data_IF_351187043161
#
_entry.id   IF_351187043161
#
_cell.length_a   1.000
_cell.length_b   1.000
_cell.length_c   1.000
_cell.angle_alpha   90.00
_cell.angle_beta   90.00
_cell.angle_gamma   90.00
#
_symmetry.space_group_name_H-M   'P 1'
#
loop_
_entity.id
_entity.type
_entity.pdbx_description
1 polymer ?
#
# COMPACT_ATOMS: atom_id res chain seq x y z
N UNK A 1 11.27 -12.18 8.11
CA UNK A 1 12.69 -12.20 8.37
C UNK A 1 13.06 -10.65 8.80
N UNK A 2 13.99 -10.69 9.87
CA UNK A 2 14.34 -9.92 10.78
C UNK A 2 14.08 -8.40 10.60
N UNK A 3 13.80 -7.64 11.00
CA UNK A 3 13.78 -5.98 10.83
C UNK A 3 15.25 -5.35 11.03
N UNK A 4 16.05 -5.62 10.40
CA UNK A 4 17.33 -5.37 9.89
C UNK A 4 17.52 -3.91 10.31
N UNK A 5 17.82 -3.26 11.22
CA UNK A 5 17.71 -1.77 11.68
C UNK A 5 19.46 -1.62 11.05
N UNK A 6 19.59 -0.93 10.22
CA UNK A 6 20.73 -0.49 9.37
C UNK A 6 21.55 1.06 10.53
N UNK A 7 22.43 1.01 10.43
CA UNK A 7 23.13 1.74 11.03
C UNK A 7 23.92 2.87 10.56
N UNK A 8 23.75 4.03 10.66
CA UNK A 8 24.35 5.23 9.21
C UNK A 8 24.99 6.34 10.29
N UNK A 9 26.00 6.68 9.44
CA UNK A 9 27.40 7.73 10.65
C UNK A 9 27.18 8.76 9.25
N UNK A 10 26.85 9.77 10.01
CA UNK A 10 26.56 11.19 9.03
C UNK A 10 27.24 12.25 9.79
N UNK A 11 28.07 13.14 8.70
CA UNK A 11 28.81 14.26 9.29
C UNK A 11 27.91 15.50 9.21
N UNK A 12 27.64 16.43 9.79
CA UNK A 12 26.64 17.36 10.02
C UNK A 12 27.83 18.82 9.90
N UNK A 13 27.28 20.04 9.23
CA UNK A 13 27.82 20.94 9.92
C UNK A 13 27.52 21.27 10.95
N UNK A 14 27.85 22.54 12.05
CA UNK A 14 27.92 22.67 12.94
C UNK A 14 26.72 23.31 13.00
N UNK A 15 25.91 24.38 11.95
CA UNK A 15 24.46 24.63 12.03
C UNK A 15 23.56 23.53 11.89
N UNK A 16 23.92 22.49 10.86
CA UNK A 16 23.02 21.71 10.74
C UNK A 16 23.26 20.72 12.40
N UNK A 17 23.80 20.44 12.83
CA UNK A 17 23.93 19.50 14.21
C UNK A 17 22.89 20.42 15.37
N UNK A 18 23.43 21.55 14.97
CA UNK A 18 22.46 22.51 15.89
C UNK A 18 21.09 22.52 15.93
N UNK A 19 20.50 22.75 14.24
CA UNK A 19 19.11 22.62 13.95
C UNK A 19 18.66 21.03 14.56
N UNK A 20 19.09 19.61 14.79
CA UNK A 20 18.82 18.40 15.11
C UNK A 20 18.58 18.66 15.68
N UNK A 21 19.38 19.31 17.14
CA UNK A 21 19.61 19.65 18.51
C UNK A 21 18.35 19.82 18.85
N UNK A 22 17.68 20.99 18.29
CA UNK A 22 16.71 21.84 18.63
C UNK A 22 15.05 21.15 18.42
N UNK A 23 15.21 19.76 17.88
CA UNK A 23 14.02 19.39 17.32
C UNK A 23 13.61 18.69 18.68
N UNK A 24 12.33 19.13 18.79
CA UNK A 24 11.89 18.60 20.35
C UNK A 24 10.10 18.39 19.96
N UNK A 25 10.07 17.05 19.26
CA UNK A 25 8.58 16.41 18.61
C UNK A 25 8.77 15.10 19.42
N UNK A 26 7.42 14.68 19.79
CA UNK A 26 7.23 13.12 19.82
C UNK A 26 8.32 12.37 21.31
N UNK A 27 8.65 12.94 21.58
CA UNK A 27 9.84 13.09 22.88
C UNK A 27 11.09 12.73 22.67
N UNK A 28 11.51 12.58 21.16
CA UNK A 28 12.97 12.50 20.82
C UNK A 28 13.99 13.06 21.82
N UNK A 29 14.60 11.94 22.13
CA UNK A 29 15.39 12.88 23.20
C UNK A 29 17.41 12.61 22.45
N UNK A 30 17.76 11.41 22.07
CA UNK A 30 18.54 10.83 21.74
C UNK A 30 18.52 11.55 20.08
N UNK A 31 19.97 11.51 19.66
CA UNK A 31 20.30 12.12 17.85
C UNK A 31 19.59 11.20 17.12
N UNK A 32 19.70 9.64 17.33
CA UNK A 32 19.23 8.70 16.41
C UNK A 32 17.38 8.72 16.55
N UNK A 33 17.05 9.55 17.28
CA UNK A 33 15.61 9.74 17.58
C UNK A 33 15.15 11.06 16.89
N UNK A 34 15.87 11.96 17.21
CA UNK A 34 15.87 13.38 16.50
C UNK A 34 15.97 13.20 14.85
N UNK A 35 16.63 12.59 14.33
CA UNK A 35 17.46 12.07 13.23
C UNK A 35 15.91 11.02 12.76
N UNK A 36 15.18 10.77 12.97
CA UNK A 36 14.12 9.78 12.46
C UNK A 36 12.77 10.85 12.93
N UNK A 37 12.90 11.71 13.64
CA UNK A 37 11.77 12.79 13.42
C UNK A 37 12.17 13.92 12.85
N UNK A 38 13.29 13.96 11.92
CA UNK A 38 13.69 14.77 10.88
C UNK A 38 13.20 14.44 9.47
N UNK A 39 13.42 12.80 9.81
CA UNK A 39 13.08 11.84 8.07
C UNK A 39 11.40 12.07 7.92
N UNK A 40 11.05 12.08 9.13
CA UNK A 40 9.50 12.05 9.46
C UNK A 40 9.04 12.95 8.83
N UNK A 41 9.37 14.29 9.66
CA UNK A 41 9.23 15.54 8.86
C UNK A 41 9.46 15.90 7.56
N UNK A 42 10.50 15.31 7.36
CA UNK A 42 10.98 14.84 5.65
C UNK A 42 9.77 15.23 4.86
N UNK A 43 9.65 13.21 4.91
CA UNK A 43 8.42 12.62 4.45
C UNK A 43 7.17 13.47 4.73
N UNK A 44 6.58 14.62 5.86
CA UNK A 44 5.73 15.05 5.68
C UNK A 44 5.50 15.75 5.10
N UNK A 45 6.25 16.69 5.14
CA UNK A 45 6.83 18.28 4.18
C UNK A 45 6.92 18.46 2.74
N UNK A 46 7.23 17.14 2.10
CA UNK A 46 7.00 17.03 0.93
C UNK A 46 5.56 16.43 -0.19
N UNK A 47 5.06 16.16 0.89
CA UNK A 47 3.40 15.63 0.25
C UNK A 47 3.28 14.26 -0.43
N UNK A 48 2.53 14.08 -0.57
CA UNK A 48 2.39 12.86 -1.17
C UNK A 48 2.19 12.62 -2.79
N UNK A 49 3.43 13.56 -3.07
CA UNK A 49 3.49 14.07 -4.35
C UNK A 49 3.82 12.45 -5.06
N UNK A 50 4.33 11.25 -4.68
CA UNK A 50 4.50 10.75 -5.78
C UNK A 50 3.96 9.60 -5.54
N UNK A 51 3.23 9.06 -6.52
CA UNK A 51 2.38 7.44 -6.48
C UNK A 51 3.62 6.42 -5.55
N UNK A 52 4.41 6.31 -6.10
CA UNK A 52 5.45 5.06 -5.14
C UNK A 52 5.61 5.36 -3.18
N UNK A 53 5.01 6.98 -2.98
CA UNK A 53 5.29 6.77 -1.73
C UNK A 53 3.99 6.63 -1.42
N UNK A 54 2.71 7.19 -1.94
CA UNK A 54 1.50 7.14 -1.66
C UNK A 54 1.15 5.62 -1.62
N UNK A 55 1.70 4.80 -2.00
CA UNK A 55 1.90 3.20 -2.27
C UNK A 55 2.33 3.08 -0.94
N UNK A 56 3.64 3.14 -0.99
CA UNK A 56 4.44 2.83 0.50
C UNK A 56 3.49 3.12 1.99
N UNK A 57 3.07 3.85 2.11
CA UNK A 57 2.34 4.52 3.22
C UNK A 57 0.59 3.81 3.31
N UNK A 58 0.44 3.60 1.84
CA UNK A 58 -1.32 2.56 1.98
C UNK A 58 -0.85 1.28 2.36
N UNK A 59 0.00 0.62 1.78
CA UNK A 59 0.71 -0.38 1.72
C UNK A 59 1.09 -0.81 3.48
N UNK A 60 1.58 -0.43 4.12
CA UNK A 60 2.19 -0.07 5.54
C UNK A 60 1.26 0.00 6.37
N UNK A 61 0.07 0.62 6.47
CA UNK A 61 -1.11 0.72 7.43
C UNK A 61 -1.74 -0.58 6.87
N UNK A 62 -1.71 -1.78 5.68
CA UNK A 62 -2.18 -3.10 5.33
C UNK A 62 -1.12 -3.71 5.88
N UNK A 63 0.05 -3.88 6.40
CA UNK A 63 1.43 -4.51 6.80
C UNK A 63 0.56 -5.58 7.92
N UNK A 64 0.18 -4.85 9.23
CA UNK A 64 0.08 -6.06 10.30
C UNK A 64 -1.25 -6.66 9.65
N UNK A 65 -1.99 -6.49 8.54
CA UNK A 65 -3.22 -7.30 7.86
C UNK A 65 -2.93 -8.60 7.16
N UNK A 66 -1.45 -7.86 6.20
CA UNK A 66 -1.01 -9.07 5.11
C UNK A 66 0.04 -9.33 5.89
N UNK A 67 0.61 -9.65 7.10
CA UNK A 67 1.54 -10.31 8.07
C UNK A 67 0.53 -11.50 8.31
N UNK A 68 -0.73 -11.27 9.64
CA UNK A 68 -1.66 -12.16 9.93
C UNK A 68 -2.37 -12.65 8.66
N UNK A 69 -2.18 -12.51 7.97
CA UNK A 69 -2.77 -13.34 6.70
C UNK A 69 -1.94 -14.15 5.70
N UNK A 70 -0.68 -14.07 6.02
CA UNK A 70 0.43 -14.37 5.63
C UNK A 70 0.55 -15.92 6.63
N UNK A 71 -0.02 -15.67 7.55
CA UNK A 71 0.54 -17.00 8.68
C UNK A 71 -0.67 -18.09 8.38
N UNK A 72 -1.84 -17.86 7.95
CA UNK A 72 -2.83 -18.87 7.28
C UNK A 72 -2.03 -19.70 6.42
N UNK A 73 -2.57 -21.16 6.83
CA UNK A 73 -2.35 -22.09 5.87
C UNK A 73 -2.93 -22.06 4.64
N UNK A 74 -4.03 -21.55 4.69
CA UNK A 74 -4.73 -21.54 3.44
C UNK A 74 -4.66 -19.97 3.25
N UNK A 75 -4.22 -19.93 1.47
CA UNK A 75 -4.74 -18.12 1.22
C UNK A 75 -5.51 -18.57 0.16
N UNK A 76 -6.30 -17.09 0.29
CA UNK A 76 -7.71 -16.95 -0.49
C UNK A 76 -7.15 -16.04 -1.47
N UNK A 77 -7.34 -15.88 -3.13
CA UNK A 77 -7.07 -15.41 -4.01
C UNK A 77 -7.69 -14.15 -4.22
N UNK A 78 -9.21 -14.38 -3.86
CA UNK A 78 -9.84 -13.04 -3.45
C UNK A 78 -9.22 -11.87 -2.08
N UNK A 79 -8.76 -12.54 -1.37
CA UNK A 79 -8.50 -11.77 -0.36
C UNK A 79 -7.36 -10.77 -0.66
N UNK A 80 -6.36 -11.78 -1.04
CA UNK A 80 -4.84 -11.23 -1.80
C UNK A 80 -5.57 -10.46 -2.76
N UNK A 81 -6.36 -10.24 -3.74
CA UNK A 81 -7.10 -9.22 -4.83
C UNK A 81 -7.95 -7.66 -3.66
N UNK A 82 -8.30 -8.26 -2.98
CA UNK A 82 -8.63 -7.08 -2.27
C UNK A 82 -7.89 -6.10 -1.34
N UNK A 83 -6.90 -6.92 -0.72
CA UNK A 83 -5.94 -6.07 -0.07
C UNK A 83 -4.52 -5.30 -0.85
N UNK A 84 -4.84 -5.86 -2.22
CA UNK A 84 -3.53 -5.44 -3.24
C UNK A 84 -4.69 -3.84 -3.34
N UNK A 85 -6.08 -4.43 -4.20
CA UNK A 85 -6.54 -3.26 -5.04
C UNK A 85 -6.98 -1.91 -3.70
N UNK A 86 -7.22 -2.18 -2.17
CA UNK A 86 -7.24 -1.47 -0.98
C UNK A 86 -6.19 -0.43 -1.32
N UNK A 87 -4.93 -0.97 -1.31
CA UNK A 87 -3.62 -0.55 -1.17
C UNK A 87 -3.39 0.35 -1.85
N UNK A 88 -3.39 0.15 -3.37
CA UNK A 88 -3.24 0.83 -4.74
C UNK A 88 -4.25 1.28 -4.86
N UNK A 89 -5.74 1.56 -4.41
CA UNK A 89 -6.84 2.06 -4.76
C UNK A 89 -6.52 3.54 -3.69
N UNK A 90 -5.87 3.25 -2.19
CA UNK A 90 -5.60 4.61 -1.46
C UNK A 90 -4.66 5.41 -1.83
N UNK A 91 -3.64 4.67 -2.57
CA UNK A 91 -2.58 5.08 -3.02
C UNK A 91 -2.86 6.34 -4.44
N UNK A 92 -3.64 5.42 -5.17
CA UNK A 92 -4.12 6.48 -6.18
C UNK A 92 -5.40 7.70 -5.95
N UNK A 93 -5.87 7.39 -4.75
CA UNK A 93 -6.82 8.74 -4.66
C UNK A 93 -5.87 9.61 -3.52
N UNK A 94 -4.58 9.47 -3.20
CA UNK A 94 -4.04 10.60 -2.31
C UNK A 94 -3.28 11.17 -3.45
N UNK A 95 -2.57 10.32 -4.59
CA UNK A 95 -1.93 11.24 -5.43
C UNK A 95 -2.73 11.95 -6.22
N UNK A 96 -3.85 11.56 -6.69
CA UNK A 96 -4.88 12.71 -7.56
C UNK A 96 -5.33 13.58 -6.39
N UNK A 97 -5.30 13.66 -4.96
CA UNK A 97 -6.48 14.42 -4.20
C UNK A 97 -6.07 15.91 -4.37
N UNK A 98 -4.50 16.61 -5.14
CA UNK A 98 -4.73 18.07 -5.59
C UNK A 98 -4.69 18.18 -6.66
N UNK A 99 -5.31 17.32 -7.88
CA UNK A 99 -5.22 17.64 -9.02
C UNK A 99 -6.31 18.48 -9.44
N UNK A 100 -6.53 19.10 -10.35
CA UNK A 100 -7.20 19.84 -10.95
C UNK A 100 -8.22 19.38 -11.49
N UNK A 101 -8.50 18.50 -12.09
CA UNK A 101 -9.48 17.55 -12.75
C UNK A 101 -8.83 15.80 -11.92
N UNK A 102 -9.86 15.70 -10.89
CA UNK A 102 -9.87 14.89 -10.28
C UNK A 102 -9.93 13.36 -10.98
N UNK A 103 -11.15 13.85 -11.50
CA UNK A 103 -11.68 12.21 -12.36
C UNK A 103 -10.75 11.77 -13.54
N UNK A 104 -10.48 12.42 -14.38
CA UNK A 104 -9.53 11.61 -15.18
C UNK A 104 -8.40 11.09 -14.24
N UNK A 105 -7.46 12.02 -13.57
CA UNK A 105 -6.28 11.47 -13.11
C UNK A 105 -6.44 10.29 -11.96
N UNK A 106 -7.59 9.71 -11.37
CA UNK A 106 -8.13 8.94 -10.98
C UNK A 106 -8.45 7.69 -11.64
N UNK A 107 -8.87 8.08 -12.82
CA UNK A 107 -9.40 6.98 -13.40
C UNK A 107 -8.10 6.34 -14.27
N UNK A 108 -7.06 7.23 -14.38
CA UNK A 108 -5.25 6.91 -15.20
C UNK A 108 -4.74 6.19 -14.16
N UNK A 109 -5.19 6.68 -12.59
CA UNK A 109 -3.65 6.26 -11.62
C UNK A 109 -4.54 4.77 -11.44
N UNK A 110 -5.90 4.51 -11.22
CA UNK A 110 -6.05 3.32 -10.69
C UNK A 110 -6.17 2.27 -11.64
N UNK A 111 -6.73 2.13 -13.26
CA UNK A 111 -6.52 1.67 -14.05
C UNK A 111 -5.33 0.22 -14.16
N UNK A 112 -4.28 1.04 -13.56
CA UNK A 112 -3.40 -0.66 -13.36
C UNK A 112 -4.24 -1.64 -12.39
N UNK A 113 -4.17 -0.90 -11.19
CA UNK A 113 -4.54 -1.29 -10.23
C UNK A 113 -6.21 -2.31 -10.13
N UNK A 114 -6.85 -1.87 -11.14
CA UNK A 114 -8.08 -2.33 -11.24
C UNK A 114 -8.12 -3.70 -12.68
N UNK A 115 -7.19 -2.90 -13.22
CA UNK A 115 -6.64 -4.10 -14.53
C UNK A 115 -6.20 -5.35 -13.45
N UNK A 116 -5.09 -5.24 -12.70
CA UNK A 116 -4.52 -6.71 -11.66
C UNK A 116 -5.63 -7.28 -11.05
N UNK A 117 -6.77 -6.05 -10.25
CA UNK A 117 -7.80 -6.79 -9.59
C UNK A 117 -8.54 -8.27 -10.58
N UNK A 118 -8.77 -7.43 -11.64
CA UNK A 118 -9.72 -8.16 -12.28
C UNK A 118 -9.04 -9.27 -13.03
N UNK A 119 -8.00 -9.42 -13.71
CA UNK A 119 -7.09 -10.65 -13.73
C UNK A 119 -7.18 -11.86 -12.87
N UNK A 120 -6.96 -11.12 -11.74
CA UNK A 120 -7.69 -12.24 -10.44
C UNK A 120 -8.83 -13.09 -10.07
N UNK A 121 -9.64 -11.68 -10.20
CA UNK A 121 -11.01 -12.16 -10.62
C UNK A 121 -11.26 -13.17 -11.62
N UNK A 122 -10.71 -12.86 -12.60
CA UNK A 122 -10.89 -14.24 -13.84
C UNK A 122 -10.58 -15.22 -13.30
N UNK A 123 -9.20 -15.49 -13.06
CA UNK A 123 -8.39 -16.22 -13.18
C UNK A 123 -9.08 -17.52 -11.88
N UNK A 124 -9.93 -16.64 -10.89
CA UNK A 124 -10.96 -17.34 -10.30
C UNK A 124 -12.43 -17.82 -10.58
N UNK A 125 -12.61 -17.07 -11.73
CA UNK A 125 -13.96 -17.91 -12.13
C UNK A 125 -13.32 -18.61 -13.53
N UNK A 126 -12.23 -18.81 -13.56
CA UNK A 126 -12.13 -19.56 -15.30
C UNK A 126 -11.59 -21.26 -14.58
N UNK A 127 -10.87 -21.20 -13.36
CA UNK A 127 -9.95 -22.36 -12.81
C UNK A 127 -11.11 -23.33 -12.86
N UNK A 128 -10.95 -24.49 -12.53
CA UNK A 128 -12.11 -25.67 -11.78
C UNK A 128 -11.31 -26.14 -10.22
N UNK A 129 -10.22 -25.45 -10.00
CA UNK A 129 -9.97 -25.21 -8.80
C UNK A 129 -9.50 -24.37 -8.25
N UNK A 130 -10.20 -23.72 -8.03
CA UNK A 130 -9.86 -21.84 -7.84
C UNK A 130 -9.59 -21.99 -6.35
N UNK A 131 -8.68 -20.63 -6.16
CA UNK A 131 -7.46 -20.47 -4.94
C UNK A 131 -8.74 -19.97 -3.72
N UNK A 132 -9.77 -20.50 -3.44
CA UNK A 132 -10.77 -19.69 -2.45
C UNK A 132 -10.62 -20.54 -0.99
N UNK A 133 -11.00 -19.85 -0.11
CA UNK A 133 -11.57 -20.67 0.98
C UNK A 133 -12.94 -20.70 1.19
N UNK A 134 -13.74 -20.40 0.59
CA UNK A 134 -15.03 -20.87 0.23
C UNK A 134 -15.47 -21.16 -1.06
N UNK A 135 -15.85 -22.15 -0.92
CA UNK A 135 -16.20 -22.80 -2.51
C UNK A 135 -17.73 -22.18 -3.00
N UNK A 136 -18.45 -21.69 -2.44
CA UNK A 136 -19.76 -21.22 -2.25
C UNK A 136 -19.37 -19.33 -3.41
N UNK A 137 -18.23 -19.17 -2.72
CA UNK A 137 -17.93 -17.45 -3.51
C UNK A 137 -17.47 -18.25 -4.94
N UNK A 138 -16.75 -18.59 -4.91
CA UNK A 138 -16.20 -19.28 -6.21
C UNK A 138 -17.30 -19.83 -7.43
N UNK A 139 -18.39 -20.09 -6.93
CA UNK A 139 -19.30 -20.88 -7.74
C UNK A 139 -20.02 -19.87 -8.25
N UNK A 140 -20.60 -18.56 -6.85
CA UNK A 140 -21.25 -17.59 -7.56
C UNK A 140 -20.66 -16.66 -8.17
N UNK A 141 -19.34 -16.51 -8.15
CA UNK A 141 -18.18 -15.68 -9.20
C UNK A 141 -18.50 -16.40 -10.80
N UNK A 142 -18.20 -17.40 -10.71
CA UNK A 142 -18.39 -18.45 -12.08
C UNK A 142 -19.54 -17.89 -12.72
N UNK A 143 -20.61 -18.32 -12.28
CA UNK A 143 -22.11 -18.08 -12.21
C UNK A 143 -22.31 -16.46 -13.32
N UNK A 144 -21.48 -15.44 -12.51
CA UNK A 144 -21.81 -14.24 -12.86
C UNK A 144 -20.90 -14.16 -13.81
N UNK A 145 -19.75 -14.55 -14.22
CA UNK A 145 -19.02 -14.23 -15.43
C UNK A 145 -19.15 -14.81 -16.85
N UNK A 146 -19.98 -16.44 -16.14
CA UNK A 146 -20.43 -17.11 -17.42
C UNK A 146 -22.00 -15.98 -18.08
N UNK A 147 -22.51 -15.76 -17.52
CA UNK A 147 -23.95 -14.67 -17.33
C UNK A 147 -23.45 -13.42 -18.08
N UNK A 148 -22.55 -12.86 -17.71
CA UNK A 148 -21.71 -11.58 -18.39
C UNK A 148 -21.36 -11.77 -19.46
N UNK A 149 -20.64 -12.95 -19.97
CA UNK A 149 -19.75 -13.76 -21.57
C UNK A 149 -20.98 -14.11 -22.14
N UNK A 150 -22.25 -14.39 -22.14
CA UNK A 150 -23.30 -15.06 -23.16
C UNK A 150 -24.29 -14.17 -23.22
N UNK A 151 -23.87 -12.80 -22.59
CA UNK A 151 -24.57 -11.43 -22.93
C UNK A 151 -24.83 -11.41 -24.28
#
# INVERSE_FOLDING_TARGET
MLNKTQSISARLSPDDYTYLMSIDRNGAVTQSEKVRELIAMARESVGVESFSRAYLAAGETMLPVKAKYIEQQRRSLIVEALLEIVAEGAAAIQVCGQEESLAPALEQKALPAIEAFMEKILLLALQDEPRVLDPEAAEKLQHRVRKLVHR
#
